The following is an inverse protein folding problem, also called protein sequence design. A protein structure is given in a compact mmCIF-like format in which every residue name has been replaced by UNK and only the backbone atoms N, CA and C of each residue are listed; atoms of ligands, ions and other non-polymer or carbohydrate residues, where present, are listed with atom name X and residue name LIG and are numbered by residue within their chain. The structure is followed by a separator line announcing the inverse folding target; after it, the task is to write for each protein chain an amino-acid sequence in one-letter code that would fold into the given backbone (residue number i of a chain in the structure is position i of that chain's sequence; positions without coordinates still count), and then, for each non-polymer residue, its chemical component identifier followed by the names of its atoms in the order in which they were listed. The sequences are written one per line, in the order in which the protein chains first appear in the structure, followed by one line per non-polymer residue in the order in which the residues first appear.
data_IF_501605057580
#
_entry.id   IF_501605057580
#
_cell.length_a   1.000
_cell.length_b   1.000
_cell.length_c   1.000
_cell.angle_alpha   90.00
_cell.angle_beta   90.00
_cell.angle_gamma   90.00
#
_symmetry.space_group_name_H-M   'P 1'
#
loop_
_entity.id
_entity.type
_entity.pdbx_description
1 polymer ?
#
# COMPACT_ATOMS: atom_id res chain seq x y z
N UNK A 1 12.83 13.10 6.66
CA UNK A 1 11.74 11.92 6.97
C UNK A 1 11.26 10.86 8.11
N UNK A 2 10.82 11.51 8.85
CA UNK A 2 10.69 10.06 9.76
C UNK A 2 9.64 8.93 9.43
N UNK A 3 9.93 8.05 10.32
CA UNK A 3 8.95 6.45 9.66
C UNK A 3 7.31 6.95 9.44
N UNK A 4 7.26 8.31 10.50
CA UNK A 4 5.73 8.62 10.32
C UNK A 4 5.57 9.07 8.95
N UNK A 5 6.48 10.03 9.02
CA UNK A 5 6.27 11.08 8.01
C UNK A 5 6.08 9.84 6.43
N UNK A 6 6.96 8.88 6.44
CA UNK A 6 7.02 7.64 5.37
C UNK A 6 5.87 7.44 5.66
N UNK A 7 5.00 6.64 6.08
CA UNK A 7 3.69 6.01 6.17
C UNK A 7 2.84 7.27 5.99
N UNK A 8 2.79 8.37 6.14
CA UNK A 8 2.22 8.93 5.94
C UNK A 8 1.72 9.46 4.75
N UNK A 9 2.96 10.27 3.89
CA UNK A 9 3.49 10.74 2.35
C UNK A 9 2.46 8.90 1.62
N UNK A 10 2.66 7.85 2.37
CA UNK A 10 2.78 6.64 0.71
C UNK A 10 1.31 6.37 1.34
N UNK A 11 0.34 6.40 2.23
CA UNK A 11 -1.04 6.16 2.32
C UNK A 11 -1.93 7.92 1.64
N UNK A 12 -1.37 8.82 1.82
CA UNK A 12 -1.79 9.97 1.14
C UNK A 12 -1.48 9.64 -1.06
N UNK A 13 -0.21 9.20 -0.97
CA UNK A 13 -0.61 8.73 -2.57
C UNK A 13 -1.06 7.64 -2.71
N UNK A 14 -1.24 6.87 -1.86
CA UNK A 14 -2.35 5.88 -2.87
C UNK A 14 -3.56 5.71 -2.94
N UNK A 15 -3.81 6.54 -1.73
CA UNK A 15 -5.81 7.39 -1.88
C UNK A 15 -5.55 8.30 -3.16
N UNK A 16 -4.70 8.69 -3.51
CA UNK A 16 -4.66 9.78 -4.31
C UNK A 16 -5.03 8.96 -5.99
N UNK A 17 -4.17 7.85 -6.01
CA UNK A 17 -3.75 6.94 -7.26
C UNK A 17 -4.81 6.40 -6.82
N UNK A 18 -5.82 5.84 -6.15
CA UNK A 18 -6.94 4.60 -6.21
C UNK A 18 -8.27 5.68 -6.79
N UNK A 19 -8.06 6.73 -5.80
CA UNK A 19 -9.57 8.14 -6.33
C UNK A 19 -9.40 8.37 -7.96
N UNK A 20 -8.15 8.33 -8.19
CA UNK A 20 -7.87 9.46 -10.13
C UNK A 20 -8.35 8.39 -10.48
N UNK A 21 -8.42 6.92 -10.52
CA UNK A 21 -9.30 6.22 -11.43
C UNK A 21 -10.48 5.69 -10.99
N UNK A 22 -11.00 6.26 -10.16
CA UNK A 22 -12.87 6.33 -10.15
C UNK A 22 -13.28 7.07 -11.10
N UNK A 23 -14.21 6.42 -12.02
CA UNK A 23 -15.11 6.45 -13.15
C UNK A 23 -16.78 7.33 -12.59
N UNK A 24 -16.93 8.15 -12.66
CA UNK A 24 -18.02 8.82 -12.13
C UNK A 24 -18.90 8.81 -12.75
N UNK A 25 -18.46 9.10 -13.95
CA UNK A 25 -19.04 9.15 -15.24
C UNK A 25 -19.72 7.56 -15.60
N UNK A 26 -19.62 6.91 -15.42
CA UNK A 26 -19.32 4.89 -15.15
C UNK A 26 -20.49 4.42 -13.85
N UNK A 27 -20.99 5.79 -13.03
CA UNK A 27 -21.44 5.56 -11.86
C UNK A 27 -20.70 4.96 -10.76
N UNK A 28 -19.83 4.68 -10.83
CA UNK A 28 -18.53 4.52 -9.89
C UNK A 28 -18.52 5.41 -8.49
N UNK A 29 -18.43 4.97 -7.58
CA UNK A 29 -18.35 5.84 -6.14
C UNK A 29 -17.59 5.38 -5.32
N UNK A 30 -16.46 4.64 -5.60
CA UNK A 30 -15.67 3.40 -4.57
C UNK A 30 -14.67 4.74 -4.31
N UNK A 31 -14.44 5.80 -4.01
CA UNK A 31 -13.83 6.85 -3.57
C UNK A 31 -13.38 6.46 -2.00
N UNK A 32 -12.16 6.16 -1.80
CA UNK A 32 -11.59 6.06 -0.30
C UNK A 32 -10.63 7.35 0.08
N UNK A 33 -10.31 7.34 1.53
CA UNK A 33 -9.44 8.11 2.29
C UNK A 33 -8.65 7.55 2.74
N UNK A 34 -7.33 8.34 3.23
CA UNK A 34 -6.39 7.90 3.92
C UNK A 34 -6.86 6.91 5.15
N UNK A 35 -7.50 7.25 5.88
CA UNK A 35 -7.96 6.04 6.75
C UNK A 35 -7.95 4.57 6.23
N UNK A 36 -8.33 4.62 4.99
CA UNK A 36 -8.89 2.93 4.46
C UNK A 36 -7.35 2.26 4.04
N UNK A 37 -6.19 2.92 3.86
CA UNK A 37 -4.62 2.62 3.55
C UNK A 37 -4.14 2.51 4.69
N UNK A 38 -3.73 1.03 4.82
CA UNK A 38 -3.13 0.47 6.26
C UNK A 38 -1.65 0.41 5.98
N UNK A 39 -0.99 0.34 6.07
CA UNK A 39 0.60 0.40 6.67
C UNK A 39 0.40 -1.65 7.33
N UNK A 40 1.21 -2.69 6.14
CA UNK A 40 0.77 -3.74 6.74
C UNK A 40 2.32 -4.16 6.74
N UNK A 41 3.63 -3.83 6.95
CA UNK A 41 4.87 -3.72 7.17
C UNK A 41 5.35 -2.43 6.47
N UNK A 42 6.27 -2.32 7.23
CA UNK A 42 7.41 -1.30 6.76
C UNK A 42 8.98 -1.88 7.52
N UNK A 43 10.14 -1.04 6.41
CA UNK A 43 11.74 -0.99 7.20
C UNK A 43 12.12 0.36 6.86
N UNK A 44 13.06 0.36 7.57
CA UNK A 44 13.67 1.53 7.97
C UNK A 44 14.76 0.63 7.42
N UNK A 45 16.16 1.59 6.88
CA UNK A 45 17.69 1.01 6.69
C UNK A 45 18.38 2.34 6.29
N UNK A 46 18.75 3.17 6.94
CA UNK A 46 19.64 4.29 7.02
C UNK A 46 18.18 5.28 6.81
N UNK A 47 18.51 6.14 5.44
CA UNK A 47 17.99 6.86 5.10
C UNK A 47 16.92 6.56 4.26
N UNK A 48 16.75 4.57 4.15
CA UNK A 48 16.02 4.76 3.11
C UNK A 48 14.51 3.39 4.00
N UNK A 49 13.46 4.20 3.55
CA UNK A 49 12.43 3.10 4.01
C UNK A 49 11.90 2.58 2.38
N UNK A 50 10.67 0.95 3.35
CA UNK A 50 10.18 0.50 2.16
C UNK A 50 8.89 -0.41 3.38
N UNK A 51 7.66 -0.34 2.21
CA UNK A 51 6.56 -0.25 3.18
C UNK A 51 5.74 -1.28 2.51
N UNK A 52 4.69 -1.68 2.72
CA UNK A 52 3.82 -2.63 2.40
C UNK A 52 2.09 -2.15 3.04
N UNK A 53 1.25 -1.67 2.04
CA UNK A 53 -0.04 -1.16 2.07
C UNK A 53 -0.89 -2.33 1.62
N UNK A 54 -1.94 -1.79 2.19
CA UNK A 54 -3.35 -2.24 1.35
C UNK A 54 -4.55 -0.89 2.15
N UNK A 55 -5.68 -1.39 0.98
CA UNK A 55 -6.66 -0.59 1.28
C UNK A 55 -7.50 -1.78 1.84
N UNK A 56 -8.37 -0.90 2.72
CA UNK A 56 -9.53 -1.56 3.27
C UNK A 56 -10.98 -0.93 3.56
N UNK A 57 -11.81 -1.72 2.36
CA UNK A 57 -12.08 -2.76 2.54
C UNK A 57 -11.40 -3.32 1.23
N UNK A 58 -10.50 -4.82 1.12
CA UNK A 58 -9.54 -5.20 0.29
C UNK A 58 -10.13 -5.02 -0.91
N UNK A 59 -9.22 -4.36 -2.15
CA UNK A 59 -9.54 -3.80 -3.49
C UNK A 59 -8.71 -5.51 -4.33
N UNK A 60 -8.14 -6.19 -3.54
CA UNK A 60 -7.30 -7.48 -4.44
C UNK A 60 -5.94 -6.64 -4.65
N UNK A 61 -5.21 -5.73 -4.18
CA UNK A 61 -4.09 -4.86 -4.55
C UNK A 61 -3.61 -5.03 -3.21
N UNK A 62 -1.79 -4.83 -3.69
CA UNK A 62 -1.02 -4.64 -2.20
C UNK A 62 -0.09 -3.65 -2.87
N UNK A 63 0.48 -2.59 -2.44
CA UNK A 63 0.79 -1.20 -2.68
C UNK A 63 1.93 -1.57 -1.85
N UNK A 64 3.44 -1.62 -2.91
CA UNK A 64 4.72 -1.48 -2.40
C UNK A 64 5.62 0.08 -2.17
N UNK A 65 5.56 0.39 -1.36
CA UNK A 65 6.49 1.79 -1.43
C UNK A 65 7.82 1.77 -1.17
N UNK A 66 8.53 2.47 -2.09
CA UNK A 66 10.46 2.39 -1.37
C UNK A 66 10.46 4.22 -1.77
N UNK A 67 11.63 4.39 -0.99
CA UNK A 67 12.11 5.67 -0.30
C UNK A 67 13.55 5.58 -0.71
N UNK A 68 13.98 6.32 -1.59
CA UNK A 68 15.17 6.43 -1.63
C UNK A 68 15.80 7.79 -0.61
N UNK A 69 16.37 7.83 0.07
CA UNK A 69 16.72 9.21 0.65
C UNK A 69 17.74 9.98 0.14
N UNK A 70 18.95 9.15 -0.17
CA UNK A 70 19.79 9.90 -0.93
C UNK A 70 19.25 10.59 -1.66
N UNK A 71 17.86 10.06 -3.32
CA UNK A 71 17.72 10.85 -4.20
C UNK A 71 16.21 11.45 -3.85
N UNK A 72 15.52 11.74 -2.14
CA UNK A 72 14.37 11.83 -2.44
C UNK A 72 13.38 11.36 -3.23
N UNK A 73 13.39 10.36 -3.65
CA UNK A 73 12.53 9.39 -4.63
C UNK A 73 11.65 8.41 -3.66
N UNK A 74 10.04 8.45 -4.48
CA UNK A 74 9.64 7.55 -3.52
C UNK A 74 9.19 6.82 -4.70
N UNK A 75 8.98 5.12 -4.98
CA UNK A 75 8.82 4.40 -5.63
C UNK A 75 7.12 3.69 -5.55
N UNK A 76 5.91 3.63 -6.36
CA UNK A 76 5.20 2.67 -5.70
C UNK A 76 4.48 1.95 -6.68
N UNK A 77 4.49 0.62 -6.14
CA UNK A 77 4.55 -0.44 -7.08
C UNK A 77 3.41 -1.07 -6.66
N UNK A 78 2.26 -1.34 -7.67
CA UNK A 78 1.32 -1.95 -7.30
C UNK A 78 1.26 -3.31 -8.23
N UNK A 79 0.48 -4.35 -7.14
CA UNK A 79 0.72 -5.64 -7.76
C UNK A 79 -1.08 -6.31 -7.35
N UNK A 80 -1.40 -7.19 -8.07
CA UNK A 80 -2.57 -7.97 -8.05
C UNK A 80 -2.67 -9.02 -7.69
N UNK A 81 -3.37 -9.23 -6.56
CA UNK A 81 -3.50 -10.45 -6.17
C UNK A 81 -3.77 -11.67 -6.96
N UNK A 82 -3.12 -12.63 -7.80
CA UNK A 82 -3.35 -13.68 -8.67
C UNK A 82 -4.21 -14.32 -8.27
N UNK A 83 -3.75 -15.02 -6.58
CA UNK A 83 -4.46 -16.54 -6.35
C UNK A 83 -4.49 -16.30 -4.45
N UNK A 84 -5.04 -17.51 -4.33
CA UNK A 84 -5.20 -17.57 -2.48
C UNK A 84 -5.69 -19.11 -2.76
N UNK A 85 -4.49 -19.41 -1.59
CA UNK A 85 -4.29 -20.80 -1.32
C UNK A 85 -4.33 -20.74 0.13
N UNK A 86 -4.95 -21.86 0.76
CA UNK A 86 -4.97 -22.49 2.13
C UNK A 86 -4.44 -23.64 1.96
N UNK A 87 -3.28 -23.60 2.68
CA UNK A 87 -2.52 -25.03 2.77
C UNK A 87 -3.00 -24.86 4.44
N UNK A 88 -3.23 -26.36 4.80
CA UNK A 88 -3.40 -26.76 6.13
C UNK A 88 -2.13 -27.59 6.71
N UNK A 89 -1.24 -27.20 7.96
CA UNK A 89 -0.14 -27.95 8.23
C UNK A 89 -0.66 -28.74 9.29
N UNK A 90 0.43 -30.06 9.26
CA UNK A 90 0.39 -30.70 10.19
C UNK A 90 1.38 -30.61 11.02
N UNK A 91 1.38 -30.15 12.55
CA UNK A 91 2.70 -29.34 13.30
C UNK A 91 2.87 -31.11 14.45
N UNK A 92 3.42 -31.49 14.51
CA UNK A 92 4.04 -32.98 15.59
C UNK A 92 4.60 -32.11 16.67
N UNK A 93 4.26 -32.23 17.63
CA UNK A 93 4.54 -31.83 19.12
C UNK A 93 6.12 -32.87 19.38
#
# INVERSE_FOLDING_TARGET
MTSQDFINECRYRITYKHNDKVDTLKGEDNFIETENVHCVWFNKSLQNYKGLFIILPLDGKYYECTYNGDKKELYIDTYNKESNECIELKEED
#
